data_IF_547895730256
#
_entry.id   IF_547895730256
#
_cell.length_a   1.000
_cell.length_b   1.000
_cell.length_c   1.000
_cell.angle_alpha   90.00
_cell.angle_beta   90.00
_cell.angle_gamma   90.00
#
_symmetry.space_group_name_H-M   'P 1'
#
loop_
_entity.id
_entity.type
_entity.pdbx_description
1 polymer ?
#
# COMPACT_ATOMS: atom_id res chain seq x y z
N UNK A 1 36.13 18.09 48.23
CA UNK A 1 34.63 17.89 47.88
C UNK A 1 34.37 16.45 48.05
N UNK A 2 34.25 15.28 48.52
CA UNK A 2 33.65 14.04 48.80
C UNK A 2 32.61 13.52 47.29
N UNK A 3 32.94 12.75 46.47
CA UNK A 3 32.39 11.25 47.41
C UNK A 3 33.06 9.97 46.46
N UNK A 4 33.25 9.38 47.52
CA UNK A 4 34.04 8.19 47.07
C UNK A 4 32.74 6.83 46.75
N UNK A 5 32.82 5.82 46.18
CA UNK A 5 32.22 4.55 46.15
C UNK A 5 32.61 3.89 44.79
N UNK A 6 33.39 2.97 44.64
CA UNK A 6 32.93 1.81 45.00
C UNK A 6 33.26 0.42 44.23
N UNK A 7 34.25 0.11 43.67
CA UNK A 7 33.94 -1.97 43.88
C UNK A 7 33.24 -2.67 42.75
N UNK A 8 33.64 -3.33 41.44
CA UNK A 8 34.31 -4.13 41.27
C UNK A 8 33.47 -5.01 41.37
N UNK A 9 32.47 -6.00 40.53
CA UNK A 9 33.05 -7.54 40.14
C UNK A 9 31.99 -8.16 41.06
N UNK A 10 31.37 -9.40 39.92
CA UNK A 10 30.83 -10.55 40.44
C UNK A 10 30.64 -11.01 39.11
N UNK A 11 31.47 -12.64 38.63
CA UNK A 11 30.99 -13.21 37.37
C UNK A 11 30.61 -14.73 38.31
N UNK A 12 29.92 -15.84 37.72
CA UNK A 12 29.37 -15.99 36.69
C UNK A 12 28.05 -17.45 37.22
N UNK A 13 26.82 -17.51 36.56
CA UNK A 13 26.54 -19.08 36.37
C UNK A 13 25.28 -19.45 35.00
N UNK A 14 26.15 -20.49 34.97
CA UNK A 14 25.59 -20.89 33.29
C UNK A 14 24.47 -22.05 33.98
N UNK A 15 23.20 -22.44 33.35
CA UNK A 15 22.74 -23.28 33.17
C UNK A 15 20.66 -22.77 33.11
N UNK A 16 19.97 -23.15 32.06
CA UNK A 16 19.43 -24.49 31.36
C UNK A 16 18.69 -23.85 30.17
N UNK A 17 18.85 -24.58 28.54
CA UNK A 17 19.56 -24.85 27.62
C UNK A 17 18.12 -25.64 27.77
N UNK A 18 17.06 -25.15 27.45
CA UNK A 18 15.90 -27.23 27.94
C UNK A 18 15.62 -27.06 26.50
N UNK A 19 16.63 -28.17 26.11
CA UNK A 19 16.71 -29.12 24.60
C UNK A 19 15.29 -29.99 24.66
N UNK A 20 14.60 -29.36 23.68
CA UNK A 20 12.87 -30.23 23.29
C UNK A 20 13.64 -31.49 22.02
N UNK A 21 14.04 -32.68 22.75
CA UNK A 21 14.24 -33.73 21.77
C UNK A 21 12.81 -34.18 20.87
N UNK A 22 12.84 -33.52 19.93
CA UNK A 22 11.72 -34.43 18.99
C UNK A 22 12.26 -35.51 18.29
N UNK A 23 11.16 -36.11 18.62
CA UNK A 23 10.54 -37.69 18.23
C UNK A 23 9.15 -37.53 17.33
N UNK A 24 10.22 -37.84 16.10
CA UNK A 24 9.37 -37.40 14.86
C UNK A 24 9.25 -39.20 14.53
N UNK A 25 7.91 -39.61 14.78
CA UNK A 25 7.36 -41.11 14.56
C UNK A 25 7.09 -40.98 13.18
N UNK A 26 7.95 -41.84 12.22
CA UNK A 26 7.69 -42.02 11.13
C UNK A 26 7.02 -43.41 11.30
N UNK A 27 5.62 -43.44 10.49
CA UNK A 27 4.76 -44.34 9.81
C UNK A 27 3.98 -44.27 9.04
N UNK A 28 4.62 -45.14 7.88
CA UNK A 28 3.89 -46.01 6.86
C UNK A 28 2.86 -46.62 6.46
N UNK A 29 1.23 -45.86 6.48
CA UNK A 29 0.75 -46.75 5.23
C UNK A 29 -0.24 -45.98 4.28
N UNK A 30 -0.51 -46.38 3.56
CA UNK A 30 -1.46 -46.40 2.26
C UNK A 30 -2.84 -46.03 2.27
N UNK A 31 -3.11 -44.96 1.20
CA UNK A 31 -3.98 -45.61 0.12
C UNK A 31 -5.80 -45.34 0.50
N UNK A 32 -6.52 -44.01 0.03
CA UNK A 32 -7.29 -44.49 -0.48
C UNK A 32 -7.12 -43.69 -1.69
N UNK A 33 -7.58 -44.62 -3.00
CA UNK A 33 -8.00 -44.03 -4.32
C UNK A 33 -9.48 -43.86 -4.48
N UNK A 34 -9.80 -42.64 -5.10
CA UNK A 34 -11.13 -41.91 -5.74
C UNK A 34 -10.76 -41.05 -6.85
N UNK A 35 -11.11 -41.57 -7.54
CA UNK A 35 -11.15 -40.59 -9.31
C UNK A 35 -12.37 -39.57 -8.97
N UNK A 36 -12.12 -38.32 -9.82
CA UNK A 36 -13.22 -37.77 -10.10
C UNK A 36 -12.99 -36.09 -9.95
N UNK A 37 -12.63 -35.15 -10.81
CA UNK A 37 -12.66 -33.92 -11.14
C UNK A 37 -12.00 -33.32 -11.94
N UNK A 38 -11.96 -33.54 -13.01
CA UNK A 38 -11.87 -32.67 -14.29
C UNK A 38 -12.23 -31.06 -13.87
N UNK A 39 -11.32 -30.57 -13.24
CA UNK A 39 -12.28 -29.20 -13.52
C UNK A 39 -11.17 -28.03 -14.28
N UNK A 40 -11.38 -27.55 -15.41
CA UNK A 40 -10.69 -26.89 -16.36
C UNK A 40 -9.85 -25.58 -15.16
N UNK A 41 -8.84 -25.72 -15.20
CA UNK A 41 -7.82 -24.84 -15.34
C UNK A 41 -7.67 -23.99 -16.27
N UNK A 42 -9.00 -23.12 -16.67
CA UNK A 42 -8.62 -22.52 -17.92
C UNK A 42 -7.05 -21.64 -17.48
N UNK A 43 -5.75 -21.84 -18.38
CA UNK A 43 -4.94 -21.05 -18.59
C UNK A 43 -5.22 -19.82 -18.78
N UNK A 44 -4.73 -19.17 -17.34
CA UNK A 44 -4.99 -18.08 -17.20
C UNK A 44 -3.51 -17.62 -17.80
N UNK A 45 -3.31 -17.59 -19.43
CA UNK A 45 -2.41 -16.95 -20.06
C UNK A 45 -3.21 -15.77 -20.56
N UNK A 46 -4.37 -14.99 -19.89
CA UNK A 46 -4.38 -14.11 -20.75
C UNK A 46 -3.38 -12.85 -20.66
N UNK A 47 -2.27 -12.51 -21.18
CA UNK A 47 -1.20 -11.71 -21.04
C UNK A 47 -1.80 -10.75 -21.59
N UNK A 48 -2.55 -9.91 -21.31
CA UNK A 48 -3.14 -8.58 -22.26
C UNK A 48 -2.91 -7.94 -21.16
N UNK A 49 -1.68 -7.15 -21.49
CA UNK A 49 -0.95 -6.32 -20.57
C UNK A 49 -1.86 -4.65 -20.70
N UNK A 50 -3.28 -4.98 -20.20
CA UNK A 50 -4.05 -3.85 -19.88
C UNK A 50 -4.13 -3.98 -18.46
N UNK A 51 -3.89 -2.88 -18.12
CA UNK A 51 -4.18 -2.13 -16.51
C UNK A 51 -5.99 -2.66 -16.45
N UNK A 52 -5.99 -2.87 -15.35
CA UNK A 52 -7.22 -3.43 -14.53
C UNK A 52 -8.10 -2.07 -14.84
N UNK A 53 -9.45 -2.03 -15.62
CA UNK A 53 -9.83 -0.86 -15.71
C UNK A 53 -11.25 -0.71 -14.67
N UNK A 54 -11.87 0.20 -13.36
CA UNK A 54 -12.37 0.08 -12.90
C UNK A 54 -13.20 1.64 -12.64
N UNK A 55 -14.65 1.30 -12.42
CA UNK A 55 -15.29 2.92 -11.69
C UNK A 55 -14.95 3.04 -10.60
N UNK A 56 -15.33 4.27 -9.55
CA UNK A 56 -14.52 4.50 -8.29
C UNK A 56 -15.31 3.65 -7.19
N UNK A 57 -16.78 3.22 -7.60
CA UNK A 57 -17.51 2.45 -6.82
C UNK A 57 -16.97 1.10 -6.11
N UNK A 58 -15.74 0.60 -7.70
CA UNK A 58 -15.09 -1.12 -7.46
C UNK A 58 -13.81 -0.53 -6.47
N UNK A 59 -13.27 0.83 -6.40
CA UNK A 59 -12.19 0.67 -5.68
C UNK A 59 -11.74 0.13 -4.01
N UNK A 60 -12.84 -0.06 -3.62
CA UNK A 60 -13.25 -0.61 -2.30
C UNK A 60 -12.38 -2.40 -2.57
N UNK A 61 -12.92 -3.33 -3.91
CA UNK A 61 -12.48 -4.26 -4.31
C UNK A 61 -11.07 -4.29 -4.20
N UNK A 62 -10.19 -3.34 -4.78
CA UNK A 62 -9.04 -3.06 -4.91
C UNK A 62 -8.42 -3.06 -3.61
N UNK A 63 -8.51 -1.91 -3.10
CA UNK A 63 -8.54 -1.70 -1.52
C UNK A 63 -7.99 -3.07 -0.79
N UNK A 64 -9.00 -3.98 -1.10
CA UNK A 64 -9.18 -5.26 -0.23
C UNK A 64 -8.19 -6.20 -1.06
N UNK A 65 -7.69 -5.93 -2.05
CA UNK A 65 -6.96 -7.10 -2.31
C UNK A 65 -5.45 -6.66 -1.90
N UNK A 66 -5.30 -5.29 -1.73
CA UNK A 66 -4.19 -4.70 -1.49
C UNK A 66 -3.88 -4.83 -0.14
N UNK A 67 -4.78 -4.78 0.69
CA UNK A 67 -5.04 -5.07 2.39
C UNK A 67 -4.80 -6.87 2.78
N UNK A 68 -5.23 -7.51 1.64
CA UNK A 68 -4.86 -9.31 1.65
C UNK A 68 -3.34 -9.63 0.97
N UNK A 69 -2.44 -8.41 0.43
CA UNK A 69 -1.12 -9.05 -0.05
C UNK A 69 -1.42 -9.71 -1.27
N UNK A 70 -2.50 -9.93 -1.99
CA UNK A 70 -3.22 -10.30 -3.40
C UNK A 70 -2.91 -9.07 -4.15
N UNK A 71 -2.11 -8.01 -4.55
CA UNK A 71 -1.40 -7.12 -5.58
C UNK A 71 0.32 -7.55 -5.78
N UNK A 72 0.43 -6.88 -6.91
CA UNK A 72 2.04 -7.05 -6.85
C UNK A 72 2.74 -6.51 -6.13
N UNK A 73 2.38 -5.55 -6.04
CA UNK A 73 3.33 -4.47 -4.95
C UNK A 73 1.98 -4.12 -4.02
N UNK A 74 2.96 -3.28 -2.84
CA UNK A 74 2.37 -2.70 -1.79
C UNK A 74 1.65 -1.76 -1.62
N UNK A 75 1.25 -1.21 -2.80
CA UNK A 75 0.94 -0.49 -3.04
C UNK A 75 -0.40 -0.10 -4.23
N UNK A 76 -0.89 0.47 -4.53
CA UNK A 76 -1.72 0.66 -5.49
C UNK A 76 -2.06 1.97 -5.97
N UNK A 77 -2.41 2.53 -7.16
CA UNK A 77 -2.89 3.51 -7.30
C UNK A 77 -4.21 3.44 -8.73
N UNK A 78 -4.73 4.47 -8.56
CA UNK A 78 -5.72 4.86 -9.73
C UNK A 78 -5.84 6.35 -10.25
N UNK A 79 -6.25 6.72 -11.72
CA UNK A 79 -5.99 7.52 -12.49
C UNK A 79 -6.89 7.14 -13.98
N UNK A 80 -6.94 8.06 -14.06
CA UNK A 80 -8.47 7.79 -15.63
C UNK A 80 -7.48 9.10 -16.74
N UNK A 81 -6.22 9.25 -16.78
CA UNK A 81 -5.67 10.02 -17.46
C UNK A 81 -4.15 10.45 -17.24
N UNK A 82 -3.36 9.89 -16.36
CA UNK A 82 -1.88 10.37 -15.90
C UNK A 82 -2.00 11.35 -15.14
N UNK A 83 -2.98 12.63 -15.33
CA UNK A 83 -2.91 13.56 -13.88
C UNK A 83 -3.16 13.46 -12.73
N UNK A 84 -4.39 13.03 -13.13
CA UNK A 84 -5.26 12.78 -11.17
C UNK A 84 -5.03 10.80 -10.99
N UNK A 85 -3.59 10.85 -10.92
CA UNK A 85 -2.90 9.24 -10.27
C UNK A 85 -2.70 9.86 -9.02
N UNK A 86 -3.98 8.86 -8.09
CA UNK A 86 -3.49 8.80 -6.51
C UNK A 86 -3.32 7.29 -6.15
N UNK A 87 -2.08 7.44 -4.65
CA UNK A 87 -1.64 5.89 -4.50
C UNK A 87 -2.66 5.81 -3.39
N UNK A 88 -2.45 4.86 -3.06
CA UNK A 88 -2.97 3.91 -1.73
C UNK A 88 -1.98 3.03 -0.86
N UNK A 89 -1.63 3.96 -0.07
CA UNK A 89 -0.14 3.49 0.42
C UNK A 89 -0.64 2.79 1.82
N UNK A 90 -0.40 1.50 2.50
CA UNK A 90 -0.58 1.29 3.11
C UNK A 90 0.77 1.28 4.68
N UNK A 91 0.07 1.89 5.81
CA UNK A 91 1.35 2.36 6.90
C UNK A 91 0.58 1.74 7.85
N UNK A 92 1.07 0.05 8.38
CA UNK A 92 0.81 -0.34 9.03
C UNK A 92 -0.92 -1.22 8.83
N UNK A 93 -1.76 -0.61 9.58
CA UNK A 93 -3.47 -1.32 8.86
C UNK A 93 -4.27 -0.08 8.62
N UNK A 94 -3.63 0.96 7.96
CA UNK A 94 -3.95 2.18 7.55
C UNK A 94 -3.70 2.82 6.52
N UNK A 95 -4.74 3.40 5.80
CA UNK A 95 -4.03 3.74 4.28
C UNK A 95 -3.65 5.41 4.04
N UNK A 96 -3.05 5.52 3.29
CA UNK A 96 -2.73 6.86 3.19
C UNK A 96 -2.91 7.00 1.74
N UNK A 97 -3.01 8.59 1.41
CA UNK A 97 -2.63 8.78 0.11
C UNK A 97 -1.89 9.73 -0.60
N UNK A 98 -1.35 9.52 -1.38
CA UNK A 98 -0.14 9.72 -2.06
C UNK A 98 -0.50 10.32 -3.10
N UNK A 99 0.57 11.71 -4.00
CA UNK A 99 0.36 12.22 -4.97
C UNK A 99 1.75 12.40 -5.51
N UNK A 100 2.00 11.92 -6.85
CA UNK A 100 3.51 12.52 -7.24
C UNK A 100 3.77 13.45 -8.35
N UNK A 101 3.79 14.68 -8.38
CA UNK A 101 3.95 15.53 -9.68
C UNK A 101 4.93 15.15 -10.72
N UNK A 102 4.73 14.05 -11.75
CA UNK A 102 6.12 13.77 -12.90
C UNK A 102 5.71 14.80 -13.91
N UNK A 103 4.13 15.75 -14.01
CA UNK A 103 4.05 16.52 -15.31
C UNK A 103 4.31 18.15 -14.48
N UNK A 104 4.46 18.87 -15.22
CA UNK A 104 4.62 20.22 -14.92
C UNK A 104 2.94 21.42 -14.62
N UNK A 105 2.11 20.18 -15.42
CA UNK A 105 0.47 20.63 -15.08
C UNK A 105 0.00 19.96 -13.80
N UNK A 106 1.06 18.89 -13.55
CA UNK A 106 0.57 18.82 -12.33
C UNK A 106 1.02 19.02 -10.87
N UNK A 107 1.74 19.97 -11.61
CA UNK A 107 2.44 20.83 -9.88
C UNK A 107 1.47 21.76 -9.29
N UNK A 108 0.28 21.98 -9.84
CA UNK A 108 -0.91 22.98 -9.34
C UNK A 108 -2.17 21.93 -8.93
N UNK A 109 -1.80 20.67 -8.36
CA UNK A 109 -2.58 19.67 -7.53
C UNK A 109 -1.75 19.23 -6.23
N UNK A 110 -0.45 19.60 -5.95
CA UNK A 110 -0.33 19.56 -5.13
C UNK A 110 -0.67 20.86 -3.85
N UNK A 111 -0.71 21.77 -4.57
CA UNK A 111 -1.90 22.95 -3.74
C UNK A 111 -3.22 22.73 -3.51
N UNK A 112 -3.78 22.32 -4.58
CA UNK A 112 -5.14 21.68 -4.65
C UNK A 112 -5.43 20.89 -3.63
N UNK A 113 -4.67 19.62 -3.54
CA UNK A 113 -4.32 18.49 -2.51
C UNK A 113 -4.41 18.71 -0.76
N UNK A 114 -3.50 19.92 -1.19
CA UNK A 114 -3.11 20.24 0.39
C UNK A 114 -4.15 21.51 0.81
N UNK A 115 -4.56 21.84 -0.07
CA UNK A 115 -5.89 22.62 0.22
C UNK A 115 -7.48 21.55 0.90
N UNK A 116 -7.63 20.67 0.03
CA UNK A 116 -8.27 19.31 0.59
C UNK A 116 -8.01 19.19 1.45
N UNK A 117 -7.08 18.50 1.99
CA UNK A 117 -6.31 17.99 3.16
C UNK A 117 -6.43 18.94 4.26
N UNK A 118 -6.18 20.02 4.19
CA UNK A 118 -6.65 21.00 5.45
C UNK A 118 -8.18 21.21 5.69
N UNK A 119 -8.93 21.55 5.01
CA UNK A 119 -10.28 21.69 4.82
C UNK A 119 -10.90 20.23 5.51
N UNK A 120 -10.36 19.19 4.82
CA UNK A 120 -10.98 17.86 5.81
C UNK A 120 -10.44 17.45 6.87
N UNK A 121 -9.10 18.31 7.29
CA UNK A 121 -8.44 18.17 8.81
C UNK A 121 -7.50 17.24 8.68
N UNK A 122 -6.73 16.57 7.48
CA UNK A 122 -6.20 15.44 7.16
C UNK A 122 -4.88 16.69 7.51
N UNK A 123 -3.51 15.85 7.92
CA UNK A 123 -2.14 16.17 7.90
C UNK A 123 -1.07 15.84 6.75
N UNK A 124 -1.01 16.71 6.10
CA UNK A 124 0.53 16.00 4.98
C UNK A 124 1.86 16.26 5.46
N UNK A 125 2.40 15.64 4.44
CA UNK A 125 4.20 15.56 4.10
C UNK A 125 4.26 15.35 2.90
N UNK A 126 5.61 16.70 2.65
CA UNK A 126 5.83 16.27 1.21
C UNK A 126 7.43 15.49 1.58
N UNK A 127 7.43 14.50 0.59
CA UNK A 127 8.98 13.60 0.47
C UNK A 127 9.21 13.32 -0.91
N UNK A 128 10.62 12.71 -1.57
CA UNK A 128 10.15 12.55 -2.59
C UNK A 128 10.77 10.95 -2.91
N UNK A 129 10.96 10.25 -4.04
CA UNK A 129 11.05 8.82 -4.12
C UNK A 129 12.78 8.91 -4.73
N UNK A 130 13.40 10.14 -5.55
CA UNK A 130 14.56 10.02 -6.43
C UNK A 130 13.85 9.92 -7.75
N UNK A 131 12.65 10.25 -7.98
CA UNK A 131 11.96 10.13 -9.68
C UNK A 131 12.30 11.16 -10.76
N UNK A 132 12.98 11.63 -11.55
CA UNK A 132 13.60 12.61 -11.80
C UNK A 132 11.79 13.12 -12.85
N UNK A 133 11.34 14.17 -12.65
CA UNK A 133 9.97 14.59 -13.25
C UNK A 133 10.49 15.41 -14.66
N UNK A 134 9.63 15.38 -15.83
CA UNK A 134 9.40 15.70 -16.83
C UNK A 134 9.83 17.39 -17.12
N UNK A 135 9.67 17.84 -15.75
CA UNK A 135 10.40 19.69 -15.84
C UNK A 135 11.23 19.66 -15.36
N UNK A 136 12.25 21.19 -15.46
CA UNK A 136 13.62 21.26 -14.09
C UNK A 136 13.30 21.46 -13.17
N UNK A 137 13.30 20.25 -12.40
CA UNK A 137 13.81 19.89 -11.19
C UNK A 137 14.60 18.12 -10.73
N UNK A 138 15.54 18.06 -9.61
CA UNK A 138 16.29 17.61 -9.17
C UNK A 138 15.47 15.90 -9.31
N UNK A 139 14.23 15.49 -8.47
CA UNK A 139 13.44 15.46 -8.00
C UNK A 139 11.94 15.52 -8.16
N UNK A 140 10.74 14.58 -8.51
CA UNK A 140 9.40 14.86 -8.44
C UNK A 140 8.52 14.91 -6.54
N UNK A 141 8.37 15.59 -6.27
CA UNK A 141 7.47 15.82 -5.01
C UNK A 141 6.60 15.02 -5.24
N UNK A 142 6.36 14.54 -3.65
CA UNK A 142 5.46 13.67 -3.27
C UNK A 142 4.88 14.07 -2.28
N UNK A 143 3.50 14.33 -2.48
CA UNK A 143 2.65 14.77 -1.79
C UNK A 143 1.77 13.55 -0.72
N UNK A 144 2.23 13.36 0.64
CA UNK A 144 1.42 12.13 1.15
C UNK A 144 0.43 12.96 1.91
N UNK A 145 -0.82 12.58 1.66
CA UNK A 145 -2.00 13.20 3.18
C UNK A 145 -2.02 11.95 3.83
N UNK A 146 -1.87 12.03 5.32
CA UNK A 146 -2.39 11.48 6.58
C UNK A 146 -3.53 11.08 6.92
N UNK A 147 -4.46 10.27 6.15
CA UNK A 147 -5.84 10.22 6.24
C UNK A 147 -6.25 9.13 7.40
N UNK A 148 -5.18 8.22 7.33
CA UNK A 148 -5.32 6.91 8.84
C UNK A 148 -6.52 6.35 8.68
N UNK A 149 -7.29 5.98 7.39
CA UNK A 149 -8.29 5.16 7.03
C UNK A 149 -8.53 3.80 6.65
N UNK A 150 -9.58 3.17 7.24
CA UNK A 150 -9.78 1.94 6.97
C UNK A 150 -10.00 1.75 5.29
N UNK A 151 -10.82 0.73 4.59
CA UNK A 151 -10.86 0.73 2.94
C UNK A 151 -12.03 1.21 2.97
N UNK A 152 -12.86 1.22 3.46
CA UNK A 152 -14.34 2.19 3.52
C UNK A 152 -14.15 3.67 3.63
N UNK A 153 -13.40 4.32 4.12
CA UNK A 153 -12.70 5.18 4.64
C UNK A 153 -12.00 6.19 3.28
N UNK A 154 -11.40 5.27 3.21
CA UNK A 154 -10.05 5.49 1.76
C UNK A 154 -10.96 5.46 0.52
N UNK A 155 -11.93 4.91 0.40
CA UNK A 155 -12.72 4.91 -0.87
C UNK A 155 -13.61 6.05 -0.83
N UNK A 156 -14.27 6.63 -0.14
CA UNK A 156 -14.75 7.78 0.13
C UNK A 156 -13.96 8.62 0.39
N UNK A 157 -12.59 9.17 0.74
CA UNK A 157 -12.07 10.19 0.58
C UNK A 157 -11.22 10.20 -1.23
N UNK A 158 -11.23 8.97 -1.41
CA UNK A 158 -10.40 9.11 -2.70
C UNK A 158 -11.87 9.43 -3.99
N UNK A 159 -12.91 9.11 -3.65
CA UNK A 159 -13.87 9.69 -4.08
C UNK A 159 -13.92 10.95 -4.76
N UNK A 160 -14.29 11.62 -3.43
CA UNK A 160 -14.38 13.29 -2.83
C UNK A 160 -12.56 14.06 -3.55
N UNK A 161 -11.84 13.33 -3.38
CA UNK A 161 -10.70 14.09 -4.52
C UNK A 161 -10.60 13.94 -5.59
N UNK A 162 -11.08 12.75 -6.36
CA UNK A 162 -11.45 12.81 -7.65
C UNK A 162 -12.43 13.89 -8.20
N UNK A 163 -13.00 13.71 -7.45
CA UNK A 163 -14.96 14.57 -7.71
C UNK A 163 -14.00 16.22 -7.46
N UNK A 164 -13.74 16.29 -5.96
CA UNK A 164 -13.44 17.79 -5.79
C UNK A 164 -12.06 18.65 -6.51
N UNK A 165 -11.09 17.64 -6.08
CA UNK A 165 -9.84 18.12 -6.96
C UNK A 165 -9.99 18.10 -8.48
N UNK A 166 -10.20 16.97 -8.89
CA UNK A 166 -9.65 16.27 -10.41
C UNK A 166 -10.83 16.80 -11.58
N UNK A 167 -12.26 17.06 -10.85
CA UNK A 167 -13.19 17.48 -11.35
C UNK A 167 -13.78 15.97 -12.32
N UNK A 168 -13.61 14.97 -12.03
CA UNK A 168 -14.23 13.79 -12.04
C UNK A 168 -15.17 13.26 -11.58
N UNK A 169 -16.14 12.07 -11.96
CA UNK A 169 -17.64 11.57 -11.53
C UNK A 169 -17.48 9.94 -11.20
N UNK A 170 -18.74 9.38 -10.92
CA UNK A 170 -18.76 8.08 -10.58
C UNK A 170 -18.95 7.70 -12.10
N UNK A 171 -18.94 8.20 -13.49
CA UNK A 171 -18.85 7.12 -14.44
C UNK A 171 -17.51 6.98 -15.25
N UNK A 172 -16.25 7.92 -14.34
CA UNK A 172 -14.71 7.88 -14.80
C UNK A 172 -14.49 6.87 -14.66
N UNK A 173 -13.72 6.62 -15.58
CA UNK A 173 -12.98 5.09 -15.71
C UNK A 173 -11.57 5.20 -15.35
N UNK A 174 -11.10 4.21 -14.27
CA UNK A 174 -9.95 4.63 -13.79
C UNK A 174 -9.03 3.36 -14.07
N UNK A 175 -7.91 3.42 -14.46
CA UNK A 175 -7.04 2.49 -14.65
C UNK A 175 -6.37 1.91 -13.16
N UNK A 176 -6.41 0.84 -13.25
CA UNK A 176 -5.44 0.21 -11.73
C UNK A 176 -3.85 0.01 -12.03
N UNK A 177 -3.04 0.99 -11.57
CA UNK A 177 -1.62 0.91 -11.67
C UNK A 177 -1.31 0.70 -10.48
N UNK A 178 0.27 0.12 -10.87
CA UNK A 178 1.06 0.05 -9.90
C UNK A 178 1.76 1.24 -8.91
#
# INVERSE_FOLDING_TARGET
MMVLMWKARWFPTITNFKSMKSIIRMGILSGFLSLFGCTNNASLTDSSIRAKQIVITELNGQLKLLDQHKTEFDLIGITSNGIDCIYFVKDSNKFQIEFEAMGNDQIQFIDKLKAFASQNGYATQMKTYGNKPQYDAPEAPVLKILTNSDIEETAVIAQKIQRDVFGNNEETKYDVVP
#
